data_IF_212860311583
#
_entry.id   IF_212860311583
#
_cell.length_a   1.000
_cell.length_b   1.000
_cell.length_c   1.000
_cell.angle_alpha   90.00
_cell.angle_beta   90.00
_cell.angle_gamma   90.00
#
_symmetry.space_group_name_H-M   'P 1'
#
loop_
_entity.id
_entity.type
_entity.pdbx_description
1 polymer ?
#
# COMPACT_ATOMS: atom_id res chain seq x y z
N UNK A 1 -8.00 -33.22 9.44
CA UNK A 1 -6.41 -32.28 9.06
C UNK A 1 -6.07 -31.05 10.17
N UNK A 2 -5.24 -30.94 9.91
CA UNK A 2 -4.92 -29.62 10.46
C UNK A 2 -4.65 -28.77 9.83
N UNK A 3 -4.97 -27.20 10.20
CA UNK A 3 -4.24 -26.02 9.72
C UNK A 3 -3.40 -25.93 8.92
N UNK A 4 -2.00 -26.87 9.78
CA UNK A 4 -0.55 -26.35 8.90
C UNK A 4 -0.70 -27.76 7.67
N UNK A 5 -1.19 -28.75 7.87
CA UNK A 5 -1.46 -29.40 6.23
C UNK A 5 -2.46 -28.92 5.44
N UNK A 6 -3.18 -27.96 5.58
CA UNK A 6 -4.10 -27.30 5.22
C UNK A 6 -3.03 -26.25 3.98
N UNK A 7 -2.34 -25.69 4.57
CA UNK A 7 -1.49 -24.40 4.46
C UNK A 7 -0.47 -24.98 3.47
N UNK A 8 0.38 -26.18 3.80
CA UNK A 8 1.21 -27.02 3.02
C UNK A 8 0.61 -27.17 1.55
N UNK A 9 -0.67 -27.73 1.83
CA UNK A 9 -1.42 -28.13 0.14
C UNK A 9 -1.70 -26.94 -0.15
N UNK A 10 -2.17 -26.26 0.39
CA UNK A 10 -2.18 -25.12 -0.47
C UNK A 10 -0.85 -23.95 -1.52
N UNK A 11 -0.10 -24.05 -0.47
CA UNK A 11 1.55 -23.67 -0.88
C UNK A 11 2.10 -24.78 -2.27
N UNK A 12 2.01 -25.86 -2.00
CA UNK A 12 1.44 -26.97 -3.48
C UNK A 12 1.26 -27.20 -4.25
N UNK A 13 0.14 -26.65 -4.19
CA UNK A 13 -1.13 -26.70 -5.36
C UNK A 13 -0.82 -25.00 -6.11
N UNK A 14 -0.53 -23.88 -5.59
CA UNK A 14 -0.28 -22.53 -6.17
C UNK A 14 0.55 -22.73 -7.29
N UNK A 15 2.40 -23.50 -6.97
CA UNK A 15 3.12 -23.74 -7.21
C UNK A 15 2.98 -23.94 -8.42
N UNK A 16 2.06 -24.90 -8.83
CA UNK A 16 1.71 -26.01 -9.84
C UNK A 16 0.56 -25.55 -10.84
N UNK A 17 -0.13 -24.77 -10.05
CA UNK A 17 -1.42 -24.01 -10.72
C UNK A 17 -1.53 -23.77 -12.08
N UNK A 18 -1.95 -23.94 -13.13
CA UNK A 18 -2.21 -22.82 -14.28
C UNK A 18 -2.72 -21.88 -13.94
N UNK A 19 -2.18 -20.70 -14.98
CA UNK A 19 -2.81 -19.42 -14.59
C UNK A 19 -4.19 -19.03 -14.51
N UNK A 20 -5.04 -19.55 -15.04
CA UNK A 20 -6.57 -19.22 -14.80
C UNK A 20 -6.99 -20.16 -13.23
N UNK A 21 -6.39 -20.95 -13.07
CA UNK A 21 -6.57 -21.36 -11.76
C UNK A 21 -5.73 -20.29 -10.43
N UNK A 22 -4.69 -19.83 -10.74
CA UNK A 22 -4.64 -18.71 -10.04
C UNK A 22 -4.94 -17.56 -9.94
N UNK A 23 -5.71 -17.24 -11.05
CA UNK A 23 -6.52 -16.07 -11.23
C UNK A 23 -7.59 -16.10 -10.57
N UNK A 24 -8.14 -17.17 -10.04
CA UNK A 24 -9.56 -17.33 -9.92
C UNK A 24 -9.36 -17.37 -8.28
N UNK A 25 -8.12 -18.14 -7.98
CA UNK A 25 -8.00 -17.78 -6.40
C UNK A 25 -7.89 -16.10 -6.09
N UNK A 26 -6.70 -16.01 -6.70
CA UNK A 26 -6.59 -14.47 -6.51
C UNK A 26 -7.41 -13.65 -6.04
N UNK A 27 -8.38 -13.94 -7.09
CA UNK A 27 -9.79 -12.83 -7.01
C UNK A 27 -11.00 -13.65 -5.74
N UNK A 28 -10.51 -14.42 -5.21
CA UNK A 28 -11.56 -14.70 -4.29
C UNK A 28 -11.07 -14.07 -2.93
N UNK A 29 -9.69 -13.43 -3.02
CA UNK A 29 -9.06 -13.61 -1.46
C UNK A 29 -7.96 -12.61 -2.06
N UNK A 30 -8.11 -11.57 -3.18
CA UNK A 30 -7.62 -10.41 -3.29
C UNK A 30 -7.87 -9.05 -2.65
N UNK A 31 -9.22 -9.38 -2.09
CA UNK A 31 -9.61 -8.65 -0.83
C UNK A 31 -8.92 -8.37 0.45
N UNK A 32 -8.50 -9.34 0.91
CA UNK A 32 -7.71 -9.68 2.13
C UNK A 32 -6.50 -9.93 2.01
N UNK A 33 -5.67 -9.82 0.30
CA UNK A 33 -4.49 -9.77 0.55
C UNK A 33 -4.24 -8.06 0.22
N UNK A 34 -4.99 -7.21 -0.38
CA UNK A 34 -4.61 -5.84 -0.29
C UNK A 34 -4.84 -5.19 0.63
N UNK A 35 -5.64 -5.97 1.82
CA UNK A 35 -5.55 -4.96 3.03
C UNK A 35 -4.27 -4.97 3.88
N UNK A 36 -3.11 -5.76 3.19
CA UNK A 36 -1.93 -5.27 4.20
C UNK A 36 -1.53 -4.36 3.82
N UNK A 37 -1.90 -3.31 2.83
CA UNK A 37 -1.27 -1.92 2.22
C UNK A 37 -2.69 -0.83 2.89
N UNK A 38 -3.94 -1.39 3.75
CA UNK A 38 -4.57 -0.25 3.74
C UNK A 38 -3.94 0.91 4.87
N UNK A 39 -3.67 1.94 3.97
CA UNK A 39 -2.66 3.08 4.95
C UNK A 39 -4.15 3.54 5.63
N UNK A 40 -5.08 3.94 5.38
CA UNK A 40 -6.45 4.67 5.92
C UNK A 40 -6.47 3.73 7.17
N UNK A 41 -6.11 2.87 7.43
CA UNK A 41 -5.84 1.84 9.04
C UNK A 41 -4.67 2.01 9.63
N UNK A 42 -3.76 2.48 9.24
CA UNK A 42 -2.08 2.71 9.71
C UNK A 42 -2.43 4.40 10.43
N UNK A 43 -2.47 3.97 11.92
CA UNK A 43 -2.29 5.36 12.93
C UNK A 43 -1.88 5.89 12.62
N UNK A 44 -0.28 5.77 12.35
CA UNK A 44 0.85 6.16 12.67
C UNK A 44 1.07 7.37 11.63
N UNK A 45 0.86 6.57 10.07
CA UNK A 45 0.46 7.25 8.94
C UNK A 45 -0.72 8.35 9.03
N UNK A 46 -1.85 8.23 9.89
CA UNK A 46 -2.96 9.40 9.69
C UNK A 46 -2.23 10.59 10.58
N UNK A 47 -1.59 9.92 11.54
CA UNK A 47 -1.04 11.11 12.51
C UNK A 47 -0.15 11.64 12.01
N UNK A 48 0.96 11.00 11.23
CA UNK A 48 1.75 12.29 10.55
C UNK A 48 0.60 13.10 9.70
N UNK A 49 0.72 13.08 8.68
CA UNK A 49 -0.84 13.11 7.94
C UNK A 49 -2.05 14.32 8.56
N UNK A 50 -2.20 14.29 9.14
CA UNK A 50 -2.98 15.02 10.26
C UNK A 50 -1.57 16.43 10.97
N UNK A 51 -0.88 15.60 11.18
CA UNK A 51 0.40 16.91 11.82
C UNK A 51 0.77 17.69 10.77
N UNK A 52 0.74 17.08 9.67
CA UNK A 52 1.20 17.98 8.21
C UNK A 52 0.16 18.96 8.02
N UNK A 53 -1.03 18.86 8.34
CA UNK A 53 -2.51 19.21 7.85
C UNK A 53 -2.37 20.64 8.90
N UNK A 54 -1.97 20.54 10.12
CA UNK A 54 -1.89 21.42 10.80
C UNK A 54 -1.31 22.35 11.57
N UNK A 55 0.12 21.64 11.07
CA UNK A 55 1.13 23.12 11.02
C UNK A 55 1.42 23.47 9.26
N UNK A 56 0.25 23.04 8.63
CA UNK A 56 0.28 24.10 7.51
C UNK A 56 -0.92 24.86 7.58
N UNK A 57 -2.49 24.94 8.48
CA UNK A 57 -3.19 25.97 8.70
C UNK A 57 -2.89 26.56 10.02
N UNK A 58 -1.93 26.42 10.66
CA UNK A 58 -1.14 27.03 11.87
C UNK A 58 -0.05 27.82 11.17
N UNK A 59 0.73 27.78 9.51
CA UNK A 59 1.21 28.83 9.14
C UNK A 59 3.02 28.47 9.37
N UNK A 60 3.20 27.54 10.09
CA UNK A 60 4.03 26.75 10.35
C UNK A 60 5.50 26.39 9.05
N UNK A 61 4.70 25.86 8.23
CA UNK A 61 5.02 25.42 6.96
C UNK A 61 4.60 25.86 5.75
N UNK A 62 5.07 26.46 5.26
CA UNK A 62 4.70 27.59 3.92
C UNK A 62 4.86 26.27 2.62
N UNK A 63 3.71 26.40 1.99
CA UNK A 63 3.35 25.43 0.45
C UNK A 63 4.34 26.44 -0.24
N UNK A 64 4.57 25.49 -1.34
CA UNK A 64 5.25 26.19 -2.52
C UNK A 64 4.22 26.23 -3.94
N UNK A 65 4.44 27.01 -4.59
CA UNK A 65 3.52 26.82 -6.01
C UNK A 65 3.93 26.02 -6.64
N UNK A 66 2.70 25.17 -7.71
CA UNK A 66 2.99 24.21 -8.57
C UNK A 66 4.19 24.58 -9.46
N UNK A 67 4.75 25.48 -9.83
CA UNK A 67 5.94 25.46 -10.59
C UNK A 67 7.13 26.00 -9.76
N UNK A 68 7.19 25.70 -8.64
CA UNK A 68 8.27 25.50 -7.86
C UNK A 68 8.72 24.24 -7.40
N UNK A 69 7.40 23.22 -7.14
CA UNK A 69 7.46 21.71 -7.65
C UNK A 69 7.83 21.49 -8.50
N UNK A 70 7.73 21.56 -9.86
CA UNK A 70 8.13 21.31 -10.93
C UNK A 70 9.49 21.82 -11.41
N UNK A 71 9.95 22.60 -10.82
CA UNK A 71 11.26 23.23 -10.75
C UNK A 71 12.46 22.09 -9.79
N UNK A 72 11.73 21.84 -9.02
CA UNK A 72 12.91 21.61 -8.28
C UNK A 72 12.80 20.07 -8.44
N UNK A 73 11.46 19.01 -9.33
CA UNK A 73 11.47 18.21 -9.67
C UNK A 73 12.16 17.35 -10.09
N UNK A 74 12.55 18.11 -11.70
CA UNK A 74 13.58 18.38 -12.30
C UNK A 74 14.66 18.81 -12.43
N UNK A 75 15.00 19.80 -11.07
CA UNK A 75 16.90 19.85 -10.65
C UNK A 75 17.50 18.58 -9.88
N UNK A 76 16.36 17.44 -9.39
CA UNK A 76 16.89 16.34 -8.86
C UNK A 76 17.38 15.41 -10.11
N UNK A 77 18.67 15.62 -10.28
CA UNK A 77 19.59 14.44 -10.72
C UNK A 77 19.32 13.01 -10.00
N UNK A 78 18.44 12.10 -10.72
CA UNK A 78 18.46 10.75 -10.23
C UNK A 78 19.49 9.68 -11.10
#
# INVERSE_FOLDING_TARGET
MTTQAIRERLHEYIRFADDKKLEAIYTMVEDDIVKELDLWENKEFLQEMKSRVDDFERGKTQAISWEEVKSKAKSIKV
#
